data_IF_540642255128
#
_entry.id   IF_540642255128
#
_cell.length_a   1.000
_cell.length_b   1.000
_cell.length_c   1.000
_cell.angle_alpha   90.00
_cell.angle_beta   90.00
_cell.angle_gamma   90.00
#
_symmetry.space_group_name_H-M   'P 1'
#
loop_
_entity.id
_entity.type
_entity.pdbx_description
1 polymer ?
#
# COMPACT_ATOMS: atom_id res chain seq x y z
N UNK A 1 -3.39 3.73 4.42
CA UNK A 1 -2.16 4.96 3.73
C UNK A 1 -1.05 4.20 2.91
N UNK A 2 -0.73 3.49 3.66
CA UNK A 2 1.09 2.69 4.06
C UNK A 2 1.09 2.30 2.96
N UNK A 3 0.37 1.48 2.20
CA UNK A 3 0.53 0.29 1.23
C UNK A 3 0.80 0.95 -0.34
N UNK A 4 0.39 2.56 -0.64
CA UNK A 4 0.18 3.66 -1.45
C UNK A 4 1.75 4.07 -1.12
N UNK A 5 2.03 4.06 0.48
CA UNK A 5 3.36 4.77 0.44
C UNK A 5 5.06 3.90 0.16
N UNK A 6 4.50 2.69 0.09
CA UNK A 6 5.87 1.67 -0.85
C UNK A 6 4.88 0.75 -1.82
N UNK A 7 4.63 1.41 -3.15
CA UNK A 7 3.93 1.15 -4.22
C UNK A 7 5.05 -0.27 -4.96
N UNK A 8 6.17 -0.29 -4.64
CA UNK A 8 7.16 -1.35 -5.21
C UNK A 8 6.44 -2.49 -4.61
N UNK A 9 6.24 -3.01 -3.45
CA UNK A 9 5.55 -3.42 -2.78
C UNK A 9 4.25 -4.44 -3.08
N UNK A 10 3.39 -3.40 -3.79
CA UNK A 10 2.05 -3.50 -4.15
C UNK A 10 2.43 -4.12 -5.71
N UNK A 11 3.13 -3.57 -6.31
CA UNK A 11 3.75 -4.06 -7.74
C UNK A 11 4.39 -5.63 -7.82
N UNK A 12 4.98 -6.00 -7.02
CA UNK A 12 5.63 -7.19 -6.51
C UNK A 12 4.82 -8.40 -5.85
N UNK A 13 3.79 -7.79 -5.09
CA UNK A 13 2.05 -8.51 -4.70
C UNK A 13 1.61 -8.93 -5.96
N UNK A 14 1.30 -7.86 -6.76
CA UNK A 14 0.54 -8.03 -7.81
C UNK A 14 1.13 -7.99 -8.90
N UNK A 15 1.53 -8.67 -9.93
CA UNK A 15 2.37 -8.38 -11.20
C UNK A 15 1.65 -7.56 -12.48
N UNK A 16 0.59 -7.44 -12.27
CA UNK A 16 -0.25 -6.48 -13.02
C UNK A 16 -0.91 -5.52 -12.95
N UNK A 17 -0.14 -4.92 -11.51
CA UNK A 17 -1.19 -3.40 -11.14
C UNK A 17 0.33 -2.60 -12.12
N UNK A 18 -0.39 -1.77 -12.75
CA UNK A 18 0.46 -0.24 -13.13
C UNK A 18 1.61 0.24 -12.03
N UNK A 19 2.66 0.25 -12.27
CA UNK A 19 3.54 0.64 -11.53
C UNK A 19 3.20 2.46 -11.07
N UNK A 20 2.52 3.24 -12.26
CA UNK A 20 2.67 4.58 -12.32
C UNK A 20 1.63 4.98 -11.60
N UNK A 21 0.69 3.86 -10.86
CA UNK A 21 -0.54 4.23 -10.07
C UNK A 21 -0.29 5.41 -8.74
N UNK A 22 0.71 4.92 -7.91
CA UNK A 22 1.44 5.86 -6.59
C UNK A 22 1.20 6.87 -7.31
N UNK A 23 2.12 7.58 -8.59
CA UNK A 23 2.40 8.78 -8.82
C UNK A 23 1.19 9.74 -9.25
N UNK A 24 0.01 9.23 -9.28
CA UNK A 24 -1.71 10.00 -9.74
C UNK A 24 -1.52 10.59 -8.69
N UNK A 25 -2.36 12.02 -9.15
CA UNK A 25 -2.61 12.90 -7.79
C UNK A 25 -3.73 12.74 -6.69
N UNK A 26 -4.48 11.48 -7.06
CA UNK A 26 -5.22 10.62 -5.92
C UNK A 26 -4.57 9.98 -4.88
N UNK A 27 -3.37 9.49 -5.04
CA UNK A 27 -2.43 8.37 -4.42
C UNK A 27 -0.87 8.63 -4.05
N UNK A 28 -0.05 10.00 -5.07
CA UNK A 28 0.91 10.18 -4.65
C UNK A 28 0.93 10.89 -2.85
N UNK A 29 -0.14 11.53 -2.09
CA UNK A 29 0.10 11.64 -0.75
C UNK A 29 -1.10 10.76 -0.27
N UNK A 30 0.26 9.27 0.75
CA UNK A 30 -0.75 7.97 0.64
C UNK A 30 -1.74 8.54 2.28
N UNK A 31 -1.02 9.84 3.05
CA UNK A 31 -1.93 9.95 4.32
C UNK A 31 -2.81 11.10 4.33
N UNK A 32 -3.08 11.77 2.93
CA UNK A 32 -3.74 12.83 2.29
C UNK A 32 -4.99 11.80 1.48
N UNK A 33 -4.89 10.40 1.65
CA UNK A 33 -5.87 9.88 0.51
C UNK A 33 -7.45 10.19 1.13
N UNK A 34 -8.38 10.79 0.64
CA UNK A 34 -9.51 10.86 0.88
C UNK A 34 -10.67 9.55 0.15
N UNK A 35 -11.97 9.25 1.50
CA UNK A 35 -12.68 8.11 0.97
C UNK A 35 -12.37 6.98 1.07
N UNK A 36 -11.44 6.12 2.30
CA UNK A 36 -11.20 5.10 2.81
C UNK A 36 -10.03 4.68 1.62
N UNK A 37 -9.11 4.05 2.07
CA UNK A 37 -7.79 3.80 1.37
C UNK A 37 -7.67 2.49 1.01
N UNK A 38 -8.58 1.85 1.67
CA UNK A 38 -8.65 0.01 1.68
C UNK A 38 -9.88 -0.22 -0.09
N UNK A 39 -10.53 1.00 -0.14
CA UNK A 39 -11.37 0.95 -1.32
C UNK A 39 -10.80 1.61 -2.40
N UNK A 40 -9.79 2.56 -2.01
CA UNK A 40 -8.98 2.75 -3.25
C UNK A 40 -8.15 1.36 -3.92
N UNK A 41 -7.32 0.46 -3.32
CA UNK A 41 -6.63 -0.09 -3.45
C UNK A 41 -7.16 -1.06 -3.80
N UNK A 42 -8.51 -1.70 -3.93
CA UNK A 42 -9.37 -2.41 -4.35
C UNK A 42 -9.73 -2.17 -5.90
N UNK A 43 -9.92 -1.01 -6.10
CA UNK A 43 -10.21 -0.29 -7.50
C UNK A 43 -9.08 -0.82 -8.42
N UNK A 44 -7.99 0.06 -7.82
CA UNK A 44 -6.56 -0.80 -8.73
C UNK A 44 -6.44 -1.99 -8.95
N UNK A 45 -6.49 -3.13 -7.78
CA UNK A 45 -6.60 -4.14 -7.73
C UNK A 45 -7.43 -4.71 -8.57
N UNK A 46 -8.70 -4.66 -8.96
CA UNK A 46 -9.48 -4.82 -9.65
C UNK A 46 -9.54 -4.61 -11.42
N UNK A 47 -9.26 -3.41 -11.62
CA UNK A 47 -8.81 -2.65 -12.47
C UNK A 47 -7.43 -3.72 -13.49
N UNK A 48 -6.56 -4.13 -12.72
CA UNK A 48 -5.43 -4.80 -12.95
C UNK A 48 -5.65 -6.74 -13.02
N UNK A 49 -7.15 -6.84 -12.69
CA UNK A 49 -7.48 -8.36 -12.96
C UNK A 49 -7.72 -9.05 -11.58
N UNK A 50 -7.11 -8.59 -10.64
CA UNK A 50 -7.34 -9.08 -9.15
C UNK A 50 -8.46 -8.57 -8.36
N UNK A 51 -8.51 -9.30 -7.44
CA UNK A 51 -10.18 -8.94 -6.58
C UNK A 51 -11.07 -9.12 -7.08
N UNK A 52 -11.27 -9.84 -8.44
CA UNK A 52 -12.86 -9.68 -9.06
C UNK A 52 -14.19 -9.45 -8.21
N UNK A 53 -14.20 -10.28 -6.91
CA UNK A 53 -15.35 -10.76 -5.92
C UNK A 53 -15.10 -9.98 -4.93
N UNK A 54 -14.26 -9.09 -4.83
CA UNK A 54 -13.71 -8.47 -3.49
C UNK A 54 -12.33 -8.31 -2.57
N UNK A 55 -12.02 -7.65 -2.28
CA UNK A 55 -10.35 -7.65 -1.43
C UNK A 55 -10.32 -8.86 -0.67
N UNK A 56 -9.71 -9.57 -0.43
CA UNK A 56 -9.38 -10.21 0.87
C UNK A 56 -8.24 -9.56 1.90
N UNK A 57 -8.96 -9.07 2.30
CA UNK A 57 -7.79 -7.64 3.68
C UNK A 57 -6.91 -8.33 4.10
N UNK A 58 -6.83 -9.29 4.51
CA UNK A 58 -5.97 -9.97 5.32
C UNK A 58 -4.91 -10.50 4.72
N UNK A 59 -5.16 -11.23 3.70
CA UNK A 59 -3.91 -12.21 2.98
C UNK A 59 -3.58 -11.07 2.04
N UNK A 60 -4.03 -10.18 1.00
CA UNK A 60 -3.35 -8.92 0.69
C UNK A 60 -3.03 -8.36 1.38
N UNK A 61 -3.16 -7.83 2.54
CA UNK A 61 -1.99 -7.45 3.40
C UNK A 61 -0.82 -7.89 4.11
N UNK A 62 -0.77 -9.44 3.95
CA UNK A 62 -0.02 -10.01 4.04
C UNK A 62 0.82 -10.35 2.87
N UNK A 63 0.46 -10.23 1.71
CA UNK A 63 1.08 -10.62 0.46
C UNK A 63 2.04 -9.07 0.25
N UNK A 64 1.57 -7.79 0.78
CA UNK A 64 2.49 -7.21 0.29
C UNK A 64 2.93 -6.67 1.77
N UNK A 65 2.75 -6.89 2.64
CA UNK A 65 3.41 -6.53 4.12
C UNK A 65 4.84 -7.72 3.97
N UNK A 66 5.13 -8.90 3.05
CA UNK A 66 6.20 -9.50 2.74
C UNK A 66 7.05 -9.09 1.82
N UNK A 67 6.41 -8.03 1.32
CA UNK A 67 7.31 -7.38 0.14
C UNK A 67 7.52 -6.17 0.56
N UNK A 68 7.19 -5.81 1.57
CA UNK A 68 7.23 -4.27 2.40
C UNK A 68 8.98 -3.50 2.85
N UNK A 69 9.18 -2.36 2.64
CA UNK A 69 10.44 -1.90 3.37
C UNK A 69 9.87 -0.88 3.73
N UNK A 70 9.62 -0.80 5.02
CA UNK A 70 9.41 -0.03 5.71
C UNK A 70 10.26 1.53 5.74
N UNK A 71 11.54 1.60 5.24
CA UNK A 71 12.52 2.45 5.23
C UNK A 71 12.59 3.49 3.82
N UNK A 72 11.41 2.56 3.16
CA UNK A 72 11.44 3.38 1.55
C UNK A 72 9.79 4.23 1.35
N UNK A 73 9.04 3.79 2.45
CA UNK A 73 7.99 4.36 2.63
C UNK A 73 7.35 5.94 2.34
N UNK A 74 6.86 5.83 1.55
CA UNK A 74 6.73 7.45 1.66
C UNK A 74 5.45 8.43 2.25
N UNK A 75 5.16 7.39 3.32
CA UNK A 75 3.71 8.10 4.29
C UNK A 75 4.47 8.37 5.81
N UNK A 76 4.37 9.53 5.56
CA UNK A 76 4.95 9.87 7.18
C UNK A 76 4.75 9.45 8.36
N UNK A 77 3.44 9.39 8.33
CA UNK A 77 2.70 8.76 9.56
C UNK A 77 2.62 7.33 10.26
N UNK A 78 3.12 6.36 8.76
CA UNK A 78 3.64 5.14 8.49
C UNK A 78 4.96 5.27 9.09
N UNK A 79 5.99 5.73 8.53
CA UNK A 79 7.48 6.03 8.91
C UNK A 79 7.85 6.09 10.74
N UNK A 80 6.75 7.34 10.98
CA UNK A 80 6.83 7.44 12.50
C UNK A 80 6.18 5.99 13.64
N UNK A 81 5.09 5.65 13.05
CA UNK A 81 4.85 4.50 13.51
C UNK A 81 5.40 3.38 13.53
N UNK A 82 6.20 3.05 12.67
CA UNK A 82 7.34 2.15 11.89
C UNK A 82 8.79 2.74 13.04
N UNK A 83 8.97 3.65 13.04
CA UNK A 83 10.36 4.17 14.33
C UNK A 83 10.08 3.85 15.45
N UNK A 84 8.92 4.00 15.72
CA UNK A 84 8.32 4.14 17.68
C UNK A 84 8.29 2.45 17.78
N UNK A 85 7.91 1.39 16.77
CA UNK A 85 7.51 0.15 17.11
C UNK A 85 9.37 -0.47 16.93
N UNK A 86 9.85 -0.06 15.94
CA UNK A 86 11.43 -0.38 16.21
C UNK A 86 12.25 0.12 17.32
N UNK A 87 12.09 0.93 17.63
CA UNK A 87 12.40 1.79 19.23
C UNK A 87 12.19 1.08 20.47
N UNK A 88 10.65 0.49 20.24
CA UNK A 88 10.55 0.06 21.42
C UNK A 88 10.66 -1.87 21.63
N UNK A 89 11.28 -2.37 20.41
CA UNK A 89 11.90 -3.57 20.38
C UNK A 89 13.16 -3.62 20.55
N UNK A 90 14.07 -2.63 20.53
CA UNK A 90 15.15 -2.40 20.46
C UNK A 90 16.08 -2.74 21.29
#
# INVERSE_FOLDING_TARGET
AWYFGDWQAVCRAFPKVSPTVSQRTRYRKPDAIQGGTWEALERVLKEAGHCKQGLPKVQTAAAMGHHMEPQDNCSPSFRMFWQAITEAVS
#
